data_IF_740564323841
#
_entry.id   IF_740564323841
#
_cell.length_a   1.000
_cell.length_b   1.000
_cell.length_c   1.000
_cell.angle_alpha   90.00
_cell.angle_beta   90.00
_cell.angle_gamma   90.00
#
_symmetry.space_group_name_H-M   'P 1'
#
loop_
_entity.id
_entity.type
_entity.pdbx_description
1 polymer ?
#
# COMPACT_ATOMS: atom_id res chain seq x y z
N UNK A 1 3.80 69.41 13.05
CA UNK A 1 3.87 68.90 11.49
C UNK A 1 4.03 67.96 11.64
N UNK A 2 3.59 66.29 11.17
CA UNK A 2 3.47 65.75 10.34
C UNK A 2 4.75 64.59 10.40
N UNK A 3 4.56 62.92 10.37
CA UNK A 3 4.25 62.63 9.75
C UNK A 3 4.54 61.01 10.97
N UNK A 4 3.00 60.66 11.02
CA UNK A 4 3.18 59.14 11.71
C UNK A 4 3.16 57.77 10.59
N UNK A 5 3.73 56.57 10.84
CA UNK A 5 3.71 55.49 9.57
C UNK A 5 4.80 54.79 9.54
N UNK A 6 4.83 54.11 11.47
CA UNK A 6 5.50 52.98 11.40
C UNK A 6 4.79 51.95 11.86
N UNK A 7 4.32 51.04 10.79
CA UNK A 7 3.77 49.61 10.81
C UNK A 7 4.33 49.05 8.82
N UNK A 8 4.94 48.31 9.48
CA UNK A 8 4.25 47.17 7.90
C UNK A 8 5.30 46.19 7.96
N UNK A 9 4.59 44.56 8.32
CA UNK A 9 5.49 43.21 7.87
C UNK A 9 6.93 43.13 8.44
N UNK A 10 6.82 42.69 9.72
CA UNK A 10 7.09 41.18 10.19
C UNK A 10 6.16 40.29 8.99
N UNK A 11 6.71 39.12 8.51
CA UNK A 11 5.64 38.34 8.26
C UNK A 11 5.65 37.66 6.84
N UNK A 12 6.32 37.08 5.99
CA UNK A 12 6.46 36.39 4.71
C UNK A 12 7.75 35.51 4.91
N UNK A 13 8.17 34.93 5.65
CA UNK A 13 9.17 33.50 5.49
C UNK A 13 9.14 32.30 6.58
N UNK A 14 7.91 31.80 6.39
CA UNK A 14 7.88 30.48 6.83
C UNK A 14 6.66 29.73 6.52
N UNK A 15 6.71 29.93 5.54
CA UNK A 15 5.07 29.07 4.21
C UNK A 15 6.46 28.01 3.24
N UNK A 16 7.50 27.84 3.24
CA UNK A 16 8.10 27.34 2.08
C UNK A 16 8.86 25.28 2.98
N UNK A 17 8.16 25.78 4.19
CA UNK A 17 8.97 23.91 4.79
C UNK A 17 8.06 22.79 4.68
N UNK A 18 6.41 22.74 3.95
CA UNK A 18 5.52 22.35 3.98
C UNK A 18 5.52 21.00 2.65
N UNK A 19 6.26 21.38 1.75
CA UNK A 19 6.59 20.21 0.91
C UNK A 19 7.33 19.37 0.63
N UNK A 20 8.17 18.76 1.60
CA UNK A 20 8.57 17.74 2.11
C UNK A 20 7.88 16.60 2.63
N UNK A 21 6.21 17.07 3.01
CA UNK A 21 5.60 15.54 2.90
C UNK A 21 6.22 14.70 2.34
N UNK A 22 6.93 13.62 1.93
CA UNK A 22 7.08 12.33 1.56
C UNK A 22 5.59 12.06 1.92
N UNK A 23 4.86 11.85 1.29
CA UNK A 23 3.14 10.75 1.60
C UNK A 23 3.68 9.51 1.62
N UNK A 24 3.44 8.99 2.71
CA UNK A 24 3.13 7.84 3.38
C UNK A 24 1.61 7.64 3.10
N UNK A 25 0.81 7.88 2.07
CA UNK A 25 -0.26 7.47 1.87
C UNK A 25 -0.70 6.33 2.07
N UNK A 26 -1.04 5.56 3.26
CA UNK A 26 -1.45 4.56 3.49
C UNK A 26 -2.64 4.36 2.15
N UNK A 27 -2.60 3.13 1.61
CA UNK A 27 -3.72 2.70 1.00
C UNK A 27 -4.40 1.26 1.34
N UNK A 28 -5.03 1.56 2.27
CA UNK A 28 -6.33 0.92 2.44
C UNK A 28 -6.48 0.29 1.94
N UNK A 29 -7.23 0.68 0.60
CA UNK A 29 -7.78 -0.34 -0.46
C UNK A 29 -7.21 -1.13 -0.47
N UNK A 30 -5.73 -1.39 -0.96
CA UNK A 30 -5.00 -2.44 -0.99
C UNK A 30 -5.17 -3.90 -0.43
N UNK A 31 -5.25 -3.54 0.96
CA UNK A 31 -5.63 -4.67 2.00
C UNK A 31 -7.07 -4.46 2.36
N UNK A 32 -8.12 -3.86 2.05
CA UNK A 32 -9.61 -4.04 1.96
C UNK A 32 -9.52 -5.14 1.13
N UNK A 33 -9.53 -4.76 -0.16
CA UNK A 33 -9.53 -5.48 -1.86
C UNK A 33 -9.25 -7.26 -0.90
N UNK A 34 -7.99 -7.06 -0.55
CA UNK A 34 -7.03 -8.50 -0.41
C UNK A 34 -7.65 -9.53 1.00
N UNK A 35 -7.63 -8.45 1.78
CA UNK A 35 -8.86 -9.67 2.82
C UNK A 35 -10.39 -9.92 2.38
N UNK A 36 -11.26 -9.47 1.55
CA UNK A 36 -11.99 -9.69 1.08
C UNK A 36 -12.02 -10.92 0.22
N UNK A 37 -10.58 -10.68 -0.58
CA UNK A 37 -10.42 -12.05 -1.31
C UNK A 37 -10.59 -13.74 -0.91
N UNK A 38 -10.13 -13.40 0.67
CA UNK A 38 -9.51 -14.34 1.61
C UNK A 38 -10.47 -14.38 2.66
N UNK A 39 -12.22 -13.90 2.36
CA UNK A 39 -12.18 -14.29 3.81
C UNK A 39 -13.07 -15.13 3.86
N UNK A 40 -13.47 -15.97 4.84
CA UNK A 40 -13.70 -17.44 4.87
C UNK A 40 -12.64 -18.36 4.77
N UNK A 41 -11.56 -18.00 4.45
CA UNK A 41 -10.78 -19.02 3.65
C UNK A 41 -10.29 -19.36 4.56
N UNK A 42 -8.96 -20.52 4.53
CA UNK A 42 -7.87 -21.16 5.55
C UNK A 42 -6.88 -19.85 5.81
N UNK A 43 -6.77 -18.43 5.41
CA UNK A 43 -5.72 -18.02 5.66
C UNK A 43 -6.36 -16.86 6.44
N UNK A 44 -7.50 -16.53 6.48
CA UNK A 44 -8.38 -14.98 7.16
C UNK A 44 -8.20 -15.18 8.64
N UNK A 45 -7.48 -15.91 9.05
CA UNK A 45 -7.05 -15.65 10.76
C UNK A 45 -5.47 -15.30 10.83
N UNK A 46 -4.54 -15.64 10.06
CA UNK A 46 -3.66 -15.29 9.47
C UNK A 46 -3.36 -13.91 8.92
N UNK A 47 -4.48 -13.31 8.05
CA UNK A 47 -3.79 -12.35 7.49
C UNK A 47 -4.64 -10.82 8.85
N UNK A 48 -5.94 -11.19 9.76
CA UNK A 48 -5.69 -10.68 10.50
C UNK A 48 -5.15 -10.46 11.56
N UNK A 49 -3.72 -11.31 12.09
CA UNK A 49 -2.80 -11.34 12.72
C UNK A 49 -1.65 -10.25 12.27
N UNK A 50 -1.26 -10.42 10.86
CA UNK A 50 0.14 -10.72 9.88
C UNK A 50 -0.01 -8.76 9.78
N UNK A 51 -1.64 -8.43 9.53
CA UNK A 51 -2.00 -7.25 9.19
C UNK A 51 -1.44 -6.59 7.51
N UNK A 52 -0.16 -5.60 8.26
CA UNK A 52 1.24 -5.18 7.00
C UNK A 52 1.75 -6.15 6.57
N UNK A 53 2.15 -7.31 7.81
CA UNK A 53 3.28 -7.80 7.26
C UNK A 53 2.91 -9.21 6.18
N UNK A 54 1.71 -8.85 5.93
CA UNK A 54 1.28 -9.92 4.61
C UNK A 54 2.18 -9.56 3.46
N UNK A 55 2.46 -8.32 3.47
CA UNK A 55 2.92 -8.02 2.03
C UNK A 55 4.74 -7.15 2.41
N UNK A 56 4.85 -6.53 4.00
CA UNK A 56 5.91 -5.98 3.95
C UNK A 56 6.37 -6.95 5.04
N UNK A 57 7.53 -6.51 5.29
CA UNK A 57 8.18 -7.09 6.22
C UNK A 57 9.21 -5.86 7.31
N UNK A 58 9.69 -6.64 8.38
CA UNK A 58 10.72 -5.51 8.93
C UNK A 58 9.70 -4.25 9.90
N UNK A 59 11.30 -3.43 9.86
CA UNK A 59 10.07 -2.35 10.49
C UNK A 59 10.10 -1.17 9.31
N UNK A 60 10.23 -1.55 8.21
CA UNK A 60 9.90 -0.48 7.08
C UNK A 60 8.88 -0.75 6.52
N UNK A 61 7.40 -0.06 5.35
CA UNK A 61 6.87 -0.42 4.76
C UNK A 61 7.28 -0.38 3.06
N UNK A 62 8.71 0.20 2.87
CA UNK A 62 9.48 0.15 2.03
C UNK A 62 9.85 -1.79 1.42
N UNK A 63 10.42 -2.42 2.50
CA UNK A 63 10.63 -3.97 2.60
C UNK A 63 9.05 -4.57 2.33
N UNK A 64 9.21 -5.12 0.87
CA UNK A 64 8.28 -6.24 0.98
C UNK A 64 8.55 -7.20 0.40
N UNK A 65 7.78 -8.26 1.21
CA UNK A 65 8.47 -9.80 1.05
C UNK A 65 8.16 -10.44 -0.42
N UNK A 66 8.23 -11.72 -0.72
CA UNK A 66 8.23 -12.22 -2.14
C UNK A 66 6.86 -11.79 -3.12
N UNK A 67 5.71 -12.53 -2.03
CA UNK A 67 4.32 -11.96 -2.03
C UNK A 67 3.88 -10.12 -2.50
N UNK A 68 4.39 -9.11 -1.79
CA UNK A 68 4.68 -8.14 -2.25
C UNK A 68 5.49 -7.46 -3.11
N UNK A 69 6.88 -8.20 -3.56
CA UNK A 69 7.37 -7.98 -4.61
C UNK A 69 6.42 -8.51 -6.08
N UNK A 70 5.42 -9.27 -6.02
CA UNK A 70 5.53 -10.37 -6.78
C UNK A 70 4.13 -9.18 -7.33
N UNK A 71 2.92 -8.84 -5.97
CA UNK A 71 2.13 -7.77 -6.12
C UNK A 71 2.22 -6.54 -7.30
N UNK A 72 3.98 -5.88 -6.73
CA UNK A 72 4.37 -4.86 -7.28
C UNK A 72 4.50 -4.91 -8.82
N UNK A 73 5.04 -6.03 -9.26
CA UNK A 73 4.88 -6.66 -10.46
C UNK A 73 3.89 -6.61 -11.42
N UNK A 74 3.26 -7.25 -10.41
CA UNK A 74 1.59 -7.56 -11.18
C UNK A 74 1.03 -6.09 -11.24
N UNK A 75 1.25 -4.94 -10.98
CA UNK A 75 0.89 -3.36 -11.40
C UNK A 75 0.65 -3.04 -9.94
N UNK A 76 0.41 -3.38 -8.85
CA UNK A 76 0.61 -2.22 -7.51
C UNK A 76 1.41 -1.74 -6.91
N UNK A 77 1.73 -0.67 -8.13
CA UNK A 77 2.74 0.03 -7.63
C UNK A 77 1.74 1.87 -7.06
N UNK A 78 2.80 2.68 -6.46
CA UNK A 78 2.57 4.07 -6.08
C UNK A 78 1.50 4.65 -7.44
N UNK A 79 2.44 4.34 -8.63
CA UNK A 79 1.71 5.31 -9.65
C UNK A 79 0.13 4.37 -10.10
N UNK A 80 0.13 3.70 -10.18
CA UNK A 80 -1.50 2.65 -10.36
C UNK A 80 -2.31 3.44 -9.27
N UNK A 81 -1.62 3.54 -7.95
CA UNK A 81 -2.76 4.14 -6.96
C UNK A 81 -3.26 5.30 -7.18
N UNK A 82 -2.34 6.16 -7.22
CA UNK A 82 -2.19 7.77 -7.70
C UNK A 82 -3.31 7.81 -8.89
N UNK A 83 -3.01 7.23 -10.24
CA UNK A 83 -3.53 7.29 -10.68
C UNK A 83 -5.49 7.00 -10.76
N UNK A 84 -5.42 5.71 -10.21
CA UNK A 84 -6.95 5.31 -9.75
C UNK A 84 -7.42 5.63 -8.56
N UNK A 85 -6.93 6.49 -7.50
CA UNK A 85 -6.96 6.50 -6.28
C UNK A 85 -8.56 6.89 -6.00
N UNK A 86 -8.93 7.84 -6.91
CA UNK A 86 -10.21 8.87 -7.41
C UNK A 86 -11.36 8.06 -7.76
N UNK A 87 -10.94 6.64 -8.52
CA UNK A 87 -12.16 5.98 -9.06
C UNK A 87 -12.19 4.59 -8.18
N UNK A 88 -12.66 4.69 -6.82
CA UNK A 88 -12.66 3.69 -6.02
C UNK A 88 -13.21 1.89 -6.63
N UNK A 89 -14.13 2.02 -8.10
CA UNK A 89 -14.65 0.95 -8.63
C UNK A 89 -13.14 0.39 -9.47
N UNK A 90 -12.56 1.24 -10.20
CA UNK A 90 -11.64 1.03 -11.12
C UNK A 90 -10.10 0.14 -10.48
N UNK A 91 -9.78 1.23 -9.28
CA UNK A 91 -8.81 0.51 -8.18
C UNK A 91 -8.85 -0.88 -7.47
N UNK A 92 -10.42 -0.82 -7.33
CA UNK A 92 -10.88 -2.48 -6.69
C UNK A 92 -10.14 -3.52 -7.98
N UNK A 93 -11.21 -3.20 -8.86
CA UNK A 93 -10.68 -4.27 -9.82
C UNK A 93 -9.38 -4.39 -9.99
N UNK A 94 -8.52 -2.91 -10.53
CA UNK A 94 -7.30 -3.30 -10.33
C UNK A 94 -6.47 -4.10 -9.28
N UNK A 95 -6.85 -3.53 -8.29
CA UNK A 95 -6.13 -4.61 -7.15
C UNK A 95 -6.71 -5.98 -7.34
N UNK A 96 -7.92 -7.08 -7.61
CA UNK A 96 -8.58 -7.95 -7.71
C UNK A 96 -7.32 -9.01 -8.58
N UNK A 97 -7.45 -7.86 -10.36
CA UNK A 97 -6.47 -8.59 -10.97
C UNK A 97 -5.22 -9.20 -10.97
N UNK A 98 -4.45 -7.82 -10.12
CA UNK A 98 -3.14 -8.05 -9.48
C UNK A 98 -3.10 -9.26 -8.43
N UNK A 99 -3.75 -9.37 -7.73
CA UNK A 99 -4.07 -10.59 -6.93
C UNK A 99 -4.42 -11.66 -7.42
N UNK A 100 -5.38 -11.88 -8.56
CA UNK A 100 -5.38 -13.07 -9.29
C UNK A 100 -4.14 -13.44 -9.81
N UNK A 101 -3.40 -12.22 -11.04
CA UNK A 101 -2.20 -12.77 -11.57
C UNK A 101 -1.23 -13.18 -10.84
N UNK A 102 -0.85 -12.85 -9.75
CA UNK A 102 0.01 -12.98 -8.44
C UNK A 102 -0.25 -14.64 -8.40
N UNK A 103 -1.45 -15.07 -7.90
CA UNK A 103 -1.84 -16.76 -7.80
C UNK A 103 -1.84 -17.34 -9.00
N UNK A 104 -1.80 -16.90 -10.24
CA UNK A 104 -1.73 -17.75 -11.42
C UNK A 104 -0.94 -17.22 -12.02
N UNK A 105 0.52 -16.70 -11.80
CA UNK A 105 1.16 -16.21 -12.43
C UNK A 105 2.36 -17.89 -11.99
N UNK A 106 4.20 -17.32 -13.36
CA UNK A 106 4.92 -18.36 -12.38
C UNK A 106 5.06 -18.43 -11.35
N UNK A 107 5.10 -17.60 -10.39
CA UNK A 107 5.74 -18.03 -8.58
C UNK A 107 4.11 -18.11 -8.14
N UNK A 108 3.03 -17.92 -8.57
CA UNK A 108 1.51 -18.38 -8.23
C UNK A 108 1.33 -19.61 -7.10
N UNK A 109 1.74 -20.46 -8.26
CA UNK A 109 1.89 -22.24 -7.58
C UNK A 109 2.33 -22.00 -5.98
N UNK A 110 3.35 -21.24 -5.58
CA UNK A 110 3.99 -21.41 -4.39
C UNK A 110 3.32 -20.15 -3.45
N UNK A 111 2.46 -19.38 -3.92
CA UNK A 111 1.61 -19.02 -3.23
C UNK A 111 0.43 -19.08 -3.32
N UNK A 112 -0.40 -19.85 -3.64
CA UNK A 112 -1.52 -20.80 -3.62
C UNK A 112 -1.31 -22.11 -2.95
N UNK A 113 -0.40 -22.37 -2.95
CA UNK A 113 0.03 -23.68 -1.67
C UNK A 113 0.08 -23.59 -0.68
N UNK A 114 0.95 -22.20 -0.39
CA UNK A 114 0.59 -21.47 1.08
C UNK A 114 -0.37 -20.97 1.81
N UNK A 115 -1.28 -20.80 0.81
CA UNK A 115 -2.81 -20.38 0.87
C UNK A 115 -3.95 -21.49 1.15
N UNK A 116 -3.36 -22.71 0.36
CA UNK A 116 -4.40 -24.19 0.65
C UNK A 116 -3.73 -24.38 2.21
N UNK A 117 -2.22 -24.18 2.50
CA UNK A 117 -2.01 -24.88 4.09
C UNK A 117 -2.32 -24.06 5.07
N UNK A 118 -2.94 -22.93 4.97
CA UNK A 118 -3.60 -21.88 6.13
C UNK A 118 -2.41 -20.90 6.13
N UNK A 119 -1.64 -20.87 5.56
CA UNK A 119 -0.14 -20.01 5.80
C UNK A 119 -0.09 -18.39 5.07
N UNK A 120 0.67 -17.84 5.55
CA UNK A 120 0.32 -16.36 4.02
C UNK A 120 1.03 -16.72 3.36
N UNK A 121 0.92 -16.17 2.17
CA UNK A 121 1.68 -15.98 0.23
C UNK A 121 2.65 -15.82 0.92
N UNK A 122 3.02 -14.76 1.43
CA UNK A 122 4.55 -14.44 1.10
C UNK A 122 5.53 -15.29 1.93
N UNK A 123 6.53 -15.35 2.03
CA UNK A 123 7.64 -15.54 2.66
C UNK A 123 8.67 -14.50 3.38
N UNK A 124 9.16 -13.52 4.53
CA UNK A 124 10.02 -12.95 5.07
C UNK A 124 11.28 -13.31 4.24
N UNK A 125 12.10 -12.53 3.72
CA UNK A 125 13.73 -12.80 3.28
C UNK A 125 14.43 -13.26 4.58
N UNK A 126 14.97 -13.94 4.77
CA UNK A 126 15.82 -14.35 5.63
C UNK A 126 16.93 -12.72 6.18
#
# INVERSE_FOLDING_TARGET
MKKAGLLLLCGAFAVALVALTNSLEARPQYRKEHDAQYKGSAIEGALKEAKCNTCHYGKSKKNHNDYGKALIKAGLTKDSFTKLKKDKPALSKHVKEALEKVVQGEEGKKFADRIKDGKLPGTNPE
#
